data_IF_283323498693
#
_entry.id   IF_283323498693
#
_cell.length_a   1.000
_cell.length_b   1.000
_cell.length_c   1.000
_cell.angle_alpha   90.00
_cell.angle_beta   90.00
_cell.angle_gamma   90.00
#
_symmetry.space_group_name_H-M   'P 1'
#
loop_
_entity.id
_entity.type
_entity.pdbx_description
1 polymer ?
#
# COMPACT_ATOMS: atom_id res chain seq x y z
N UNK A 1 17.48 -34.70 32.84
CA UNK A 1 18.03 -32.82 32.73
C UNK A 1 16.80 -32.15 31.42
N UNK A 2 16.12 -31.05 31.91
CA UNK A 2 15.39 -30.69 30.64
C UNK A 2 16.21 -29.40 30.84
N UNK A 3 16.73 -28.88 29.07
CA UNK A 3 16.65 -27.71 29.20
C UNK A 3 15.86 -26.89 28.45
N UNK A 4 15.37 -25.92 29.53
CA UNK A 4 14.83 -24.65 28.96
C UNK A 4 14.92 -24.38 28.63
N UNK A 5 14.36 -24.12 27.01
CA UNK A 5 15.07 -22.79 26.10
C UNK A 5 15.00 -21.55 26.46
N UNK A 6 15.35 -20.55 27.13
CA UNK A 6 15.04 -19.30 27.16
C UNK A 6 15.04 -18.29 25.79
N UNK A 7 13.33 -18.48 25.51
CA UNK A 7 12.87 -17.52 24.37
C UNK A 7 13.44 -15.31 24.96
N UNK A 8 14.74 -15.51 25.07
CA UNK A 8 14.52 -13.76 24.68
C UNK A 8 13.79 -13.02 24.80
N UNK A 9 13.55 -11.52 25.12
CA UNK A 9 12.43 -10.90 24.75
C UNK A 9 12.60 -10.46 23.43
N UNK A 10 11.68 -11.25 22.72
CA UNK A 10 11.34 -9.97 21.87
C UNK A 10 11.12 -8.57 21.57
N UNK A 11 12.38 -8.29 20.79
CA UNK A 11 12.81 -6.90 20.25
C UNK A 11 11.56 -6.83 19.67
N UNK A 12 10.77 -5.50 20.06
CA UNK A 12 9.30 -4.98 19.39
C UNK A 12 9.95 -5.00 17.78
N UNK A 13 9.10 -5.70 17.03
CA UNK A 13 9.19 -5.26 15.45
C UNK A 13 9.06 -3.80 14.88
N UNK A 14 10.37 -3.36 14.59
CA UNK A 14 10.04 -2.52 14.17
C UNK A 14 9.27 -1.94 12.86
N UNK A 15 7.60 -0.52 13.28
CA UNK A 15 6.93 -0.56 12.62
C UNK A 15 6.99 -0.40 11.48
N UNK A 16 6.50 -0.84 9.99
CA UNK A 16 6.64 -1.35 8.94
C UNK A 16 6.41 0.29 8.04
N UNK A 17 7.52 0.22 7.06
CA UNK A 17 7.38 1.82 6.27
C UNK A 17 6.20 1.64 5.46
N UNK A 18 5.74 2.41 4.99
CA UNK A 18 4.16 2.78 4.25
C UNK A 18 4.85 2.72 3.21
N UNK A 19 4.38 2.62 2.02
CA UNK A 19 4.98 2.39 0.43
C UNK A 19 3.62 3.00 -0.40
N UNK A 20 3.45 3.90 -0.82
CA UNK A 20 1.96 4.44 -1.55
C UNK A 20 2.33 4.53 -2.85
N UNK A 21 2.24 3.24 -4.09
CA UNK A 21 1.96 3.73 -5.27
C UNK A 21 1.33 4.79 -6.46
N UNK A 22 1.78 5.96 -6.40
CA UNK A 22 1.12 7.50 -6.87
C UNK A 22 1.57 7.72 -8.12
N UNK A 23 2.45 7.10 -8.99
CA UNK A 23 3.11 7.52 -10.15
C UNK A 23 1.78 7.55 -11.12
N UNK A 24 0.56 6.94 -11.11
CA UNK A 24 -0.16 7.12 -12.71
C UNK A 24 -0.93 8.08 -12.33
N UNK A 25 -0.82 8.45 -13.96
CA UNK A 25 -1.53 9.36 -14.99
C UNK A 25 -2.96 9.53 -14.96
N UNK A 26 -4.13 8.65 -14.92
CA UNK A 26 -5.29 8.87 -14.63
C UNK A 26 -6.10 8.83 -15.24
N UNK A 27 -5.81 8.33 -17.05
CA UNK A 27 -5.80 8.19 -18.16
C UNK A 27 -7.49 7.82 -18.33
N UNK A 28 -7.39 6.75 -17.70
CA UNK A 28 -9.21 6.20 -17.99
C UNK A 28 -9.89 6.97 -17.38
N UNK A 29 -9.85 7.50 -15.61
CA UNK A 29 -10.68 8.36 -14.72
C UNK A 29 -10.94 9.96 -16.02
N UNK A 30 -10.00 10.28 -16.80
CA UNK A 30 -9.89 11.83 -17.21
C UNK A 30 -9.65 13.04 -16.68
N UNK A 31 -8.98 13.35 -15.09
CA UNK A 31 -9.24 13.81 -14.97
C UNK A 31 -7.73 14.33 -14.21
N UNK A 32 -6.79 13.70 -14.75
CA UNK A 32 -5.34 13.92 -14.29
C UNK A 32 -4.69 12.93 -13.50
N UNK A 33 -3.84 13.22 -12.72
CA UNK A 33 -2.83 11.81 -11.88
C UNK A 33 -3.82 11.97 -10.65
N UNK A 34 -3.99 10.69 -10.43
CA UNK A 34 -5.62 10.33 -9.13
C UNK A 34 -5.05 10.98 -7.85
N UNK A 35 -3.24 10.87 -7.69
CA UNK A 35 -3.13 11.31 -6.78
C UNK A 35 -3.30 12.55 -5.77
N UNK A 36 -3.64 13.47 -6.76
CA UNK A 36 -3.93 14.90 -6.67
C UNK A 36 -5.22 15.07 -6.65
N UNK A 37 -6.17 14.24 -6.92
CA UNK A 37 -7.77 14.12 -6.89
C UNK A 37 -8.24 14.62 -5.54
N UNK A 38 -9.29 15.23 -5.20
CA UNK A 38 -9.61 15.84 -4.32
C UNK A 38 -10.94 14.55 -3.53
N UNK A 39 -10.22 14.35 -1.96
CA UNK A 39 -11.12 13.71 -1.32
C UNK A 39 -11.64 14.59 0.19
N UNK A 40 -13.17 14.81 -0.34
CA UNK A 40 -13.60 15.66 0.39
C UNK A 40 -12.98 17.09 0.77
N UNK A 41 -12.00 17.55 0.19
CA UNK A 41 -11.29 18.98 -0.13
C UNK A 41 -9.63 18.29 0.25
N UNK A 42 -9.56 17.30 0.30
CA UNK A 42 -8.02 16.64 0.43
C UNK A 42 -7.36 15.86 -0.12
N UNK A 43 -6.09 15.97 -0.63
CA UNK A 43 -6.12 15.31 -2.08
C UNK A 43 -5.51 13.46 -1.53
N UNK A 44 -5.74 12.90 -2.48
CA UNK A 44 -5.42 11.44 -1.86
C UNK A 44 -4.38 11.05 -1.81
N UNK A 45 -3.57 11.45 -2.05
CA UNK A 45 -1.96 11.17 -1.67
C UNK A 45 -2.02 11.28 -0.32
N UNK A 46 -2.65 12.41 0.24
CA UNK A 46 -2.05 12.98 1.45
C UNK A 46 -3.64 12.03 2.26
N UNK A 47 -4.34 11.87 2.21
CA UNK A 47 -5.49 11.12 2.94
C UNK A 47 -4.70 9.93 2.83
N UNK A 48 -4.55 9.21 1.87
CA UNK A 48 -3.81 7.90 2.03
C UNK A 48 -2.50 7.83 3.04
N UNK A 49 -1.40 8.70 3.22
CA UNK A 49 -0.70 9.07 3.82
C UNK A 49 -0.46 8.71 4.74
N UNK A 50 -1.68 10.00 5.51
CA UNK A 50 -2.61 10.14 7.15
C UNK A 50 -3.27 8.59 7.47
N UNK A 51 -3.26 8.14 6.49
CA UNK A 51 -4.31 6.66 7.21
C UNK A 51 -2.87 5.58 7.18
N UNK A 52 -2.06 5.75 6.55
CA UNK A 52 -0.63 4.68 6.71
C UNK A 52 -0.32 5.11 8.05
N UNK A 53 -0.14 6.36 8.26
CA UNK A 53 0.67 6.69 9.31
C UNK A 53 -0.48 5.99 10.60
N UNK A 54 -1.40 6.72 10.64
CA UNK A 54 -2.36 6.78 11.84
C UNK A 54 -2.48 5.01 12.07
N UNK A 55 -2.44 4.13 11.24
CA UNK A 55 -2.85 3.03 10.96
C UNK A 55 -1.75 2.19 12.04
N UNK A 56 -0.33 2.84 11.90
CA UNK A 56 0.98 2.41 12.40
C UNK A 56 2.20 2.21 11.80
N UNK A 57 2.29 2.45 10.43
CA UNK A 57 3.62 2.79 9.44
C UNK A 57 3.93 4.23 10.37
N UNK A 58 5.84 3.61 10.51
CA UNK A 58 6.61 4.38 11.35
C UNK A 58 7.11 5.76 10.02
N UNK A 59 7.01 5.64 8.72
CA UNK A 59 7.28 6.37 7.93
C UNK A 59 6.61 5.83 6.44
N UNK A 60 6.53 7.20 5.39
CA UNK A 60 5.83 6.56 4.54
C UNK A 60 6.88 7.28 3.34
N UNK A 61 6.59 6.40 2.65
CA UNK A 61 7.46 6.73 0.86
C UNK A 61 6.14 6.36 -0.08
N UNK A 62 6.31 7.58 -0.74
CA UNK A 62 5.12 8.02 -2.02
C UNK A 62 5.80 8.06 -2.96
N UNK A 63 6.04 7.14 -4.08
CA UNK A 63 6.18 6.91 -5.35
C UNK A 63 5.48 7.87 -6.42
N UNK A 64 6.23 8.59 -6.68
CA UNK A 64 5.60 9.48 -7.84
C UNK A 64 6.18 9.44 -9.35
N UNK A 65 5.07 9.71 -10.21
CA UNK A 65 5.46 9.60 -11.88
C UNK A 65 4.42 10.99 -12.56
N UNK A 66 3.19 10.76 -12.86
CA UNK A 66 2.51 11.88 -13.38
C UNK A 66 2.31 12.64 -12.27
N UNK A 67 1.99 13.98 -12.34
CA UNK A 67 2.32 15.18 -11.49
C UNK A 67 2.98 15.07 -10.15
N UNK A 68 4.61 14.42 -10.27
CA UNK A 68 5.77 14.73 -9.59
C UNK A 68 5.49 15.92 -8.16
N UNK A 69 5.58 17.02 -9.18
CA UNK A 69 5.93 17.95 -8.53
C UNK A 69 4.61 18.68 -7.66
N UNK A 70 3.11 18.60 -8.26
CA UNK A 70 2.15 18.82 -7.79
C UNK A 70 2.08 17.72 -6.05
N UNK A 71 2.46 15.86 -6.57
CA UNK A 71 2.44 15.27 -5.10
C UNK A 71 3.90 15.60 -4.23
N UNK A 72 4.72 16.23 -4.84
CA UNK A 72 5.77 16.82 -3.57
C UNK A 72 5.32 17.94 -2.76
N UNK A 73 4.82 18.54 -3.33
CA UNK A 73 4.54 20.35 -2.92
C UNK A 73 3.00 19.78 -1.80
N UNK A 74 2.42 19.08 -1.92
CA UNK A 74 1.35 18.39 -0.85
C UNK A 74 2.04 17.69 -0.54
N UNK A 75 2.88 16.90 -0.07
CA UNK A 75 3.85 15.48 0.84
C UNK A 75 4.71 16.77 1.74
N UNK A 76 5.41 17.90 1.12
CA UNK A 76 6.42 18.47 1.59
C UNK A 76 5.98 19.09 3.29
N UNK A 77 4.87 19.21 3.55
CA UNK A 77 4.12 19.46 4.91
C UNK A 77 4.11 18.06 5.94
N UNK A 78 4.88 16.81 5.76
CA UNK A 78 4.72 15.73 6.26
C UNK A 78 6.31 15.23 6.60
N UNK A 79 6.59 15.89 7.78
CA UNK A 79 8.29 15.32 8.18
C UNK A 79 8.26 13.86 7.93
N UNK A 80 7.33 13.07 8.55
CA UNK A 80 7.65 11.24 8.32
C UNK A 80 6.88 11.02 7.29
N UNK A 81 6.93 11.50 6.04
CA UNK A 81 6.83 11.35 4.79
C UNK A 81 7.89 12.02 3.76
N UNK A 82 8.55 11.31 2.94
CA UNK A 82 8.97 11.47 1.65
C UNK A 82 8.53 11.27 0.30
N UNK A 83 8.97 11.80 -0.85
CA UNK A 83 8.89 11.73 -2.28
C UNK A 83 9.58 10.63 -2.82
N UNK A 84 9.72 9.51 -3.89
CA UNK A 84 10.64 9.26 -4.81
C UNK A 84 10.32 9.17 -5.94
N UNK A 85 10.55 9.90 -6.72
CA UNK A 85 10.52 10.03 -8.10
C UNK A 85 10.63 9.13 -9.32
N UNK A 86 9.50 8.19 -9.81
CA UNK A 86 9.77 7.28 -10.70
C UNK A 86 9.84 7.58 -12.45
N UNK A 87 11.22 7.83 -12.95
CA UNK A 87 11.49 8.24 -14.17
C UNK A 87 10.68 7.49 -15.35
N UNK A 88 10.16 6.06 -14.99
CA UNK A 88 10.07 4.93 -15.73
C UNK A 88 8.76 4.59 -15.41
N UNK A 89 7.83 5.56 -15.13
CA UNK A 89 6.45 5.08 -14.52
C UNK A 89 5.61 4.55 -15.47
N UNK A 90 6.00 5.13 -17.12
CA UNK A 90 5.07 4.98 -18.27
C UNK A 90 5.26 3.59 -18.55
N UNK A 91 6.39 2.90 -17.83
CA UNK A 91 6.54 0.93 -17.86
C UNK A 91 5.21 0.38 -17.46
N UNK A 92 4.47 0.53 -16.54
CA UNK A 92 3.76 0.45 -15.34
C UNK A 92 4.13 0.23 -14.47
N UNK A 93 2.82 -0.16 -13.77
CA UNK A 93 3.21 -0.06 -11.96
C UNK A 93 4.45 -1.20 -11.14
N UNK A 94 5.16 -1.98 -11.62
CA UNK A 94 5.63 -2.68 -11.33
C UNK A 94 7.16 -1.56 -11.11
N UNK A 95 7.62 -0.76 -12.35
CA UNK A 95 8.45 0.24 -11.87
C UNK A 95 8.49 0.99 -10.94
N UNK A 96 7.35 1.19 -10.46
CA UNK A 96 6.93 1.78 -9.46
C UNK A 96 7.13 1.21 -8.17
N UNK A 97 6.24 0.20 -7.80
CA UNK A 97 7.28 -0.83 -7.04
C UNK A 97 8.28 -1.41 -6.69
N UNK A 98 9.16 -1.36 -7.43
CA UNK A 98 10.74 -1.27 -7.58
C UNK A 98 11.35 -0.30 -7.15
N UNK A 99 11.01 1.20 -7.60
CA UNK A 99 11.65 2.31 -7.22
C UNK A 99 11.25 2.52 -5.80
N UNK A 100 10.13 2.07 -5.41
CA UNK A 100 9.70 2.38 -3.56
C UNK A 100 10.68 1.61 -3.06
N UNK A 101 10.61 0.20 -3.26
CA UNK A 101 11.59 -0.62 -2.51
C UNK A 101 12.88 -0.79 -2.30
N UNK A 102 13.28 -0.28 -3.59
CA UNK A 102 14.55 0.27 -3.72
C UNK A 102 14.78 1.56 -2.54
N UNK A 103 14.24 2.32 -2.82
CA UNK A 103 14.31 3.72 -1.52
C UNK A 103 14.34 3.37 -0.30
N UNK A 104 13.49 2.38 -0.30
CA UNK A 104 13.13 2.00 1.34
C UNK A 104 14.35 1.14 1.77
N UNK A 105 14.99 0.35 1.46
CA UNK A 105 16.01 -0.28 1.32
C UNK A 105 15.81 -1.92 2.10
N UNK A 106 16.63 -2.50 2.41
CA UNK A 106 16.62 -3.82 2.35
C UNK A 106 16.00 -4.32 3.67
N UNK A 107 15.89 -5.31 4.83
CA UNK A 107 15.50 -5.18 5.87
C UNK A 107 14.14 -5.01 6.90
N UNK A 108 13.48 -4.31 6.07
CA UNK A 108 12.23 -3.32 6.59
C UNK A 108 11.03 -3.99 6.49
N UNK A 109 10.17 -4.32 6.99
CA UNK A 109 8.94 -4.48 6.06
C UNK A 109 7.81 -3.49 5.97
N UNK A 110 7.26 -3.77 4.54
CA UNK A 110 7.15 -2.93 3.95
C UNK A 110 5.20 -2.66 3.58
N UNK A 111 4.38 -2.13 4.19
CA UNK A 111 2.79 -2.23 4.15
C UNK A 111 3.09 -1.36 2.44
N UNK A 112 2.03 -1.84 0.97
CA UNK A 112 2.31 -1.00 0.32
C UNK A 112 0.79 -1.29 -0.46
N UNK A 113 -0.10 -0.02 -0.58
CA UNK A 113 -1.06 0.26 -1.61
C UNK A 113 -0.90 1.29 -2.38
N UNK A 114 -1.77 0.97 -3.15
CA UNK A 114 -1.89 2.50 -4.44
C UNK A 114 -2.77 3.35 -3.96
N UNK A 115 -2.83 4.57 -4.31
CA UNK A 115 -3.13 5.61 -4.13
C UNK A 115 -4.52 5.98 -4.37
N UNK A 116 -5.46 4.87 -5.05
CA UNK A 116 -6.63 5.19 -6.07
C UNK A 116 -7.43 4.55 -4.90
N UNK A 117 -7.58 4.01 -3.64
CA UNK A 117 -8.46 3.73 -2.76
C UNK A 117 -8.86 4.19 -1.96
N UNK A 118 -10.36 5.10 -1.94
CA UNK A 118 -10.41 6.23 -1.17
C UNK A 118 -11.11 6.23 0.12
N UNK A 119 -11.60 4.51 0.07
CA UNK A 119 -12.24 3.69 1.11
C UNK A 119 -11.05 3.23 2.06
N UNK A 120 -9.69 3.47 1.46
CA UNK A 120 -9.09 3.19 2.79
C UNK A 120 -8.40 3.84 4.01
N UNK A 121 -8.80 2.76 5.15
CA UNK A 121 -9.01 3.50 6.54
C UNK A 121 -7.92 3.36 7.40
N UNK A 122 -7.51 3.62 8.63
CA UNK A 122 -6.55 3.63 9.76
C UNK A 122 -6.89 2.27 10.15
N UNK A 123 -8.37 2.03 10.45
CA UNK A 123 -8.45 0.91 11.20
C UNK A 123 -8.50 -0.41 10.43
N UNK A 124 -8.10 -0.31 8.72
CA UNK A 124 -8.06 -1.30 8.02
C UNK A 124 -6.47 -1.54 7.87
N UNK A 125 -5.76 -0.65 8.09
CA UNK A 125 -4.25 -0.41 7.92
C UNK A 125 -3.90 -1.34 9.56
N UNK A 126 -4.65 -0.73 10.56
CA UNK A 126 -4.33 -1.65 11.75
C UNK A 126 -4.19 -2.86 11.96
N UNK A 127 -5.29 -3.07 11.55
CA UNK A 127 -6.16 -4.66 11.24
C UNK A 127 -5.00 -5.10 10.78
N UNK A 128 -4.62 -5.27 9.50
CA UNK A 128 -3.63 -5.86 8.63
C UNK A 128 -2.23 -5.66 9.36
N UNK A 129 -1.45 -4.73 10.20
CA UNK A 129 -0.53 -4.86 10.98
C UNK A 129 -0.93 -6.20 11.87
N UNK A 130 -1.89 -5.78 12.77
CA UNK A 130 -2.31 -7.02 13.92
C UNK A 130 -1.80 -8.04 13.25
N UNK A 131 -2.65 -8.45 12.21
CA UNK A 131 -2.52 -9.97 11.66
C UNK A 131 -1.16 -10.31 10.87
N UNK A 132 -0.48 -9.57 11.28
CA UNK A 132 1.17 -9.87 10.12
C UNK A 132 1.67 -11.06 11.30
N UNK A 133 2.63 -12.24 10.72
CA UNK A 133 3.17 -13.26 10.85
C UNK A 133 4.45 -12.85 10.18
N UNK A 134 5.78 -12.84 10.75
CA UNK A 134 6.93 -13.08 10.71
C UNK A 134 7.18 -13.71 9.29
N UNK A 135 8.03 -13.30 8.37
CA UNK A 135 8.27 -14.06 7.34
C UNK A 135 7.21 -14.57 6.30
N UNK A 136 6.07 -13.87 6.48
CA UNK A 136 5.05 -14.05 5.76
C UNK A 136 4.62 -12.97 5.16
N UNK A 137 3.00 -12.79 3.95
CA UNK A 137 2.67 -11.43 3.36
C UNK A 137 1.31 -11.64 4.39
N UNK A 138 0.83 -10.39 4.40
CA UNK A 138 -0.66 -10.67 5.15
C UNK A 138 -1.38 -9.38 3.80
N UNK A 139 -2.56 -9.92 3.40
CA UNK A 139 -3.29 -8.74 2.86
C UNK A 139 -4.53 -9.00 3.39
N UNK A 140 -4.80 -7.10 2.92
CA UNK A 140 -6.49 -6.90 2.89
C UNK A 140 -7.15 -7.80 2.10
N UNK A 141 -8.18 -7.86 2.65
CA UNK A 141 -9.30 -9.25 1.49
C UNK A 141 -10.68 -8.39 1.97
N UNK A 142 -11.70 -8.52 0.77
CA UNK A 142 -12.65 -8.08 0.79
C UNK A 142 -14.15 -9.09 0.21
N UNK A 143 -14.92 -8.73 0.66
CA UNK A 143 -15.94 -10.07 0.21
C UNK A 143 -16.54 -9.80 -1.09
N UNK A 144 -16.27 -10.41 -1.97
CA UNK A 144 -17.06 -10.64 -3.43
C UNK A 144 -18.76 -10.69 -3.22
N UNK A 145 -19.60 -10.74 -3.67
CA UNK A 145 -21.24 -10.80 -3.99
C UNK A 145 -21.24 -12.95 -4.02
N UNK A 146 -20.32 -13.23 -4.42
CA UNK A 146 -20.32 -14.82 -3.89
C UNK A 146 -19.72 -15.44 -2.76
N UNK A 147 -19.61 -14.28 -1.80
CA UNK A 147 -19.43 -14.45 -0.28
C UNK A 147 -18.12 -14.85 0.20
N UNK A 148 -16.76 -14.99 -1.31
CA UNK A 148 -15.49 -15.47 -1.16
C UNK A 148 -14.65 -14.01 -1.28
N UNK A 149 -13.44 -14.41 -0.54
CA UNK A 149 -12.62 -13.38 -0.23
C UNK A 149 -11.74 -12.97 -1.64
N UNK A 150 -11.49 -11.68 -1.36
CA UNK A 150 -10.91 -11.53 -2.82
C UNK A 150 -9.90 -10.33 -2.13
N UNK A 151 -8.39 -10.54 -2.53
CA UNK A 151 -7.35 -10.18 -1.83
C UNK A 151 -7.24 -8.78 -2.52
N UNK A 152 -7.14 -7.33 -1.81
CA UNK A 152 -6.90 -6.60 -2.43
C UNK A 152 -5.66 -5.44 -1.52
N UNK A 153 -5.82 -4.77 -1.26
CA UNK A 153 -4.96 -3.60 -0.44
C UNK A 153 -5.38 -3.12 0.59
N UNK A 154 -4.66 -2.88 1.39
CA UNK A 154 -2.68 -2.94 1.29
C UNK A 154 -2.07 -4.21 1.53
N UNK A 155 -0.76 -4.41 1.29
CA UNK A 155 -0.51 -5.64 1.49
C UNK A 155 0.83 -5.49 2.23
N UNK A 156 1.18 -5.89 3.14
CA UNK A 156 2.05 -5.96 4.65
C UNK A 156 3.44 -7.19 3.59
N UNK A 157 4.35 -6.65 3.04
CA UNK A 157 5.48 -8.03 3.04
C UNK A 157 6.69 -7.55 4.49
N UNK A 158 6.65 -8.93 4.63
CA UNK A 158 7.79 -9.29 5.90
C UNK A 158 9.42 -8.42 4.78
N UNK A 159 9.60 -8.00 5.62
CA UNK A 159 11.24 -8.13 4.86
C UNK A 159 11.95 -8.72 4.12
N UNK A 160 11.50 -9.99 4.52
CA UNK A 160 12.12 -11.22 3.75
C UNK A 160 12.05 -11.50 2.20
N UNK A 161 10.47 -10.61 2.25
CA UNK A 161 10.20 -10.93 0.74
C UNK A 161 9.94 -9.60 -0.07
N UNK A 162 10.73 -8.70 0.55
CA UNK A 162 10.87 -7.09 -0.68
C UNK A 162 11.55 -7.20 -1.64
N UNK A 163 12.98 -8.15 -1.44
CA UNK A 163 13.49 -8.40 -2.59
C UNK A 163 12.90 -8.97 -3.29
N UNK A 164 12.29 -10.27 -3.18
CA UNK A 164 11.46 -11.26 -4.32
C UNK A 164 10.34 -10.41 -5.07
N UNK A 165 9.63 -9.51 -3.84
CA UNK A 165 8.44 -8.66 -4.45
C UNK A 165 9.50 -7.43 -5.84
N UNK A 166 10.75 -6.89 -5.73
CA UNK A 166 10.47 -5.95 -6.23
C UNK A 166 11.40 -6.65 -7.29
N UNK A 167 11.82 -8.05 -7.60
CA UNK A 167 12.42 -9.10 -9.01
C UNK A 167 11.46 -9.35 -9.71
N UNK A 168 10.24 -9.68 -8.93
CA UNK A 168 8.87 -9.76 -9.41
C UNK A 168 8.21 -8.96 -10.50
N UNK A 169 8.25 -7.80 -9.53
CA UNK A 169 7.59 -6.52 -10.15
C UNK A 169 8.02 -6.33 -11.70
N UNK A 170 6.68 -6.42 -12.56
CA UNK A 170 7.07 -5.73 -14.12
C UNK A 170 5.43 -5.15 -14.78
N UNK A 171 6.26 -4.47 -15.90
CA UNK A 171 5.27 -3.96 -16.47
C UNK A 171 3.50 -3.47 -15.31
N UNK A 172 2.81 -3.92 -15.65
CA UNK A 172 1.42 -3.35 -14.64
C UNK A 172 0.92 -4.67 -13.74
N UNK A 173 1.66 -5.13 -14.08
CA UNK A 173 1.89 -6.51 -12.62
C UNK A 173 2.11 -6.63 -11.53
N UNK A 174 2.87 -5.64 -11.11
CA UNK A 174 3.21 -5.49 -9.46
C UNK A 174 4.00 -6.38 -9.07
N UNK A 175 3.60 -6.45 -7.88
CA UNK A 175 4.15 -8.12 -7.09
C UNK A 175 2.91 -9.15 -7.21
N UNK A 176 1.44 -8.92 -8.42
CA UNK A 176 0.62 -10.17 -8.46
C UNK A 176 1.19 -11.93 -9.04
N UNK A 177 2.31 -11.92 -9.52
CA UNK A 177 2.86 -13.18 -9.67
C UNK A 177 3.42 -13.75 -8.69
N UNK A 178 4.20 -12.92 -7.89
CA UNK A 178 4.96 -13.28 -6.75
C UNK A 178 3.79 -14.05 -5.88
N UNK A 179 2.90 -12.80 -5.71
CA UNK A 179 1.67 -13.19 -4.44
C UNK A 179 0.87 -14.52 -4.98
N UNK A 180 0.95 -14.87 -6.04
CA UNK A 180 -0.22 -16.03 -6.95
C UNK A 180 1.33 -17.04 -6.68
N UNK A 181 2.32 -16.77 -6.68
CA UNK A 181 2.92 -18.47 -6.91
C UNK A 181 3.15 -18.57 -5.40
N UNK A 182 3.29 -17.77 -4.47
CA UNK A 182 3.44 -17.59 -3.18
C UNK A 182 2.17 -17.74 -2.01
N UNK A 183 0.89 -18.03 -2.71
CA UNK A 183 -0.25 -18.21 -1.96
C UNK A 183 0.06 -18.64 -0.48
N UNK A 184 0.21 -19.63 -0.43
CA UNK A 184 0.80 -20.34 0.98
C UNK A 184 1.37 -19.65 2.02
N UNK A 185 2.16 -18.49 1.97
CA UNK A 185 2.79 -18.04 2.90
C UNK A 185 1.71 -16.15 2.75
N UNK A 186 0.72 -16.31 2.01
CA UNK A 186 -0.72 -15.10 1.95
C UNK A 186 -1.78 -15.31 2.56
N UNK A 187 -1.54 -14.40 3.89
CA UNK A 187 -2.17 -14.57 4.92
C UNK A 187 -3.71 -13.19 4.37
N UNK A 188 -4.71 -14.16 4.39
CA UNK A 188 -6.00 -12.70 3.97
C UNK A 188 -6.45 -12.42 5.05
N UNK A 189 -6.85 -11.24 5.22
CA UNK A 189 -7.50 -10.41 6.29
C UNK A 189 -8.82 -10.00 6.03
N UNK A 190 -9.98 -10.22 6.64
CA UNK A 190 -11.07 -9.95 6.16
C UNK A 190 -11.49 -8.13 6.61
N UNK A 191 -11.59 -7.61 5.94
CA UNK A 191 -12.09 -5.80 6.10
C UNK A 191 -13.36 -5.37 5.46
N UNK A 192 -13.81 -6.40 4.86
CA UNK A 192 -14.81 -6.51 4.51
C UNK A 192 -16.64 -5.22 5.56
N UNK A 193 -15.80 -5.41 6.79
CA UNK A 193 -16.73 -4.45 7.37
C UNK A 193 -16.46 -2.74 7.42
N UNK A 194 -15.00 -2.65 7.05
CA UNK A 194 -14.59 -1.30 7.09
C UNK A 194 -14.39 -0.73 5.90
N UNK A 195 -14.27 -1.49 4.60
CA UNK A 195 -14.17 -0.76 3.59
C UNK A 195 -14.70 -1.80 1.94
N UNK A 196 -15.18 -1.64 1.13
CA UNK A 196 -15.84 -2.26 -0.13
C UNK A 196 -14.30 -3.16 -0.86
N UNK A 197 -13.44 -2.17 -0.85
CA UNK A 197 -11.96 -2.21 -1.68
C UNK A 197 -12.28 -2.11 -3.08
N UNK A 198 -12.87 -1.15 -3.12
CA UNK A 198 -12.79 -0.60 -4.34
C UNK A 198 -11.69 0.42 -4.69
N UNK A 199 -11.33 0.15 -6.26
CA UNK A 199 -10.38 1.13 -6.74
C UNK A 199 -10.80 2.48 -7.52
N UNK A 200 -10.77 3.48 -7.87
CA UNK A 200 -10.95 4.79 -7.83
C UNK A 200 -10.24 4.58 -10.03
N UNK A 201 -11.29 4.19 -10.98
CA UNK A 201 -10.91 3.51 -12.18
C UNK A 201 -11.11 4.99 -13.43
N UNK A 202 -12.70 4.60 -13.26
CA UNK A 202 -13.75 5.22 -13.92
C UNK A 202 -14.49 6.70 -13.94
N UNK A 203 -14.96 7.56 -14.51
CA UNK A 203 -15.11 8.52 -14.24
C UNK A 203 -16.77 8.19 -13.30
N UNK A 204 -17.31 6.53 -13.42
CA UNK A 204 -18.14 6.40 -12.68
C UNK A 204 -17.95 6.30 -11.28
N UNK A 205 -17.01 6.10 -10.64
CA UNK A 205 -16.61 6.16 -9.24
C UNK A 205 -16.11 7.20 -8.55
N UNK A 206 -16.25 8.41 -9.18
CA UNK A 206 -16.19 9.82 -8.80
C UNK A 206 -17.03 10.06 -7.59
N UNK A 207 -18.14 9.27 -7.79
CA UNK A 207 -19.19 9.77 -6.65
C UNK A 207 -18.31 9.23 -5.08
N UNK A 208 -17.28 8.19 -5.10
CA UNK A 208 -16.40 7.68 -3.85
C UNK A 208 -15.53 8.78 -3.64
N UNK A 209 -15.40 9.57 -4.00
CA UNK A 209 -14.73 10.96 -3.42
C UNK A 209 -15.38 12.28 -2.81
N UNK A 210 -16.96 12.24 -2.73
CA UNK A 210 -17.62 12.63 -2.40
C UNK A 210 -18.75 11.89 -0.65
N UNK A 211 -18.14 10.61 -0.91
CA UNK A 211 -18.47 9.80 0.20
C UNK A 211 -18.86 10.77 1.74
N UNK A 212 -19.64 10.94 2.48
CA UNK A 212 -19.96 11.42 3.25
C UNK A 212 -19.77 9.96 4.32
N UNK A 213 -18.67 9.46 4.81
CA UNK A 213 -19.30 8.32 6.01
C UNK A 213 -20.35 8.92 7.67
#
# INVERSE_FOLDING_TARGET
>A
MSVASSEGPRQAAASPVGLILAAGAGRRLGRGPKALLLLRGVPLVEHVARVLREGGCAEVVVVTGAGAEGVGAVMDGMPWARTEQNPRWREGMGTSLRTGLAAIGPGRDVLVTPVDRPGTCAAEVARVLAAHRPGGITAAAHREASGELRRGHPVLLDAAWTTAAAEAAHADVGARDLLRARRDHVQLVDCTDLDDGADLDLPEDLWRLDVRG
#
